data_IF_777314438387
#
_entry.id   IF_777314438387
#
_cell.length_a   1.000
_cell.length_b   1.000
_cell.length_c   1.000
_cell.angle_alpha   90.00
_cell.angle_beta   90.00
_cell.angle_gamma   90.00
#
_symmetry.space_group_name_H-M   'P 1'
#
loop_
_entity.id
_entity.type
_entity.pdbx_description
1 polymer ?
#
# COMPACT_ATOMS: atom_id res chain seq x y z
N UNK A 1 -4.51 -45.40 8.89
CA UNK A 1 -4.44 -44.77 10.30
C UNK A 1 -4.05 -43.44 9.54
N UNK A 2 -4.57 -42.32 9.83
CA UNK A 2 -4.00 -40.87 8.99
C UNK A 2 -3.86 -40.29 10.52
N UNK A 3 -2.66 -40.04 11.41
CA UNK A 3 -2.63 -39.07 12.65
C UNK A 3 -2.83 -37.64 12.23
N UNK A 4 -3.92 -37.32 12.48
CA UNK A 4 -4.02 -35.58 12.19
C UNK A 4 -2.99 -35.01 13.27
N UNK A 5 -1.59 -34.62 12.65
CA UNK A 5 -0.82 -33.65 13.71
C UNK A 5 -1.38 -32.34 13.68
N UNK A 6 -2.54 -32.11 14.51
CA UNK A 6 -2.60 -30.65 14.99
C UNK A 6 -2.96 -30.93 16.55
N UNK A 7 -2.20 -30.35 17.35
CA UNK A 7 -2.28 -29.90 18.94
C UNK A 7 -3.15 -29.24 19.32
N UNK A 8 -3.86 -28.81 18.50
CA UNK A 8 -5.07 -28.11 18.40
C UNK A 8 -6.46 -28.65 19.18
N UNK A 9 -6.61 -28.29 19.90
CA UNK A 9 -8.04 -28.40 21.30
C UNK A 9 -9.22 -27.84 20.78
N UNK A 10 -10.22 -28.94 20.24
CA UNK A 10 -11.39 -28.03 19.97
C UNK A 10 -12.65 -27.99 20.89
N UNK A 11 -13.16 -26.87 20.73
CA UNK A 11 -14.61 -26.84 21.90
C UNK A 11 -15.74 -26.64 21.44
N UNK A 12 -16.52 -27.84 22.11
CA UNK A 12 -18.17 -28.07 21.71
C UNK A 12 -18.71 -27.91 22.73
N UNK A 13 -19.99 -26.82 22.24
CA UNK A 13 -20.81 -26.39 23.25
C UNK A 13 -22.06 -27.40 23.17
N UNK A 14 -22.22 -28.35 23.83
CA UNK A 14 -23.89 -28.87 24.30
C UNK A 14 -24.63 -28.08 24.89
N UNK A 15 -26.10 -28.01 24.11
CA UNK A 15 -27.21 -27.15 24.73
C UNK A 15 -28.12 -28.18 24.41
N UNK A 16 -28.45 -28.27 26.33
CA UNK A 16 -29.77 -29.00 26.30
C UNK A 16 -30.06 -29.01 28.43
N UNK A 17 -30.93 -29.08 28.20
CA UNK A 17 -31.53 -29.46 30.30
C UNK A 17 -31.77 -29.99 30.93
N UNK A 18 -31.03 -31.68 30.23
CA UNK A 18 -31.23 -32.72 30.19
C UNK A 18 -29.86 -33.21 30.64
N UNK A 19 -29.59 -33.50 31.83
CA UNK A 19 -28.02 -33.75 32.65
C UNK A 19 -27.35 -35.23 32.42
N UNK A 20 -28.36 -36.17 31.77
CA UNK A 20 -28.16 -37.52 30.99
C UNK A 20 -27.55 -37.15 29.89
N UNK A 21 -27.89 -36.40 29.06
CA UNK A 21 -26.88 -36.30 27.58
C UNK A 21 -26.03 -35.41 27.62
N UNK A 22 -26.10 -34.50 28.85
CA UNK A 22 -24.84 -33.93 29.19
C UNK A 22 -23.80 -35.02 29.31
N UNK A 23 -23.30 -36.07 29.97
CA UNK A 23 -23.00 -37.25 30.10
C UNK A 23 -22.49 -38.11 29.41
N UNK A 24 -23.56 -38.67 28.70
CA UNK A 24 -23.41 -39.17 26.83
C UNK A 24 -22.70 -38.56 26.40
N UNK A 25 -22.64 -37.57 25.71
CA UNK A 25 -21.84 -36.58 25.17
C UNK A 25 -20.59 -36.39 25.36
N UNK A 26 -20.17 -36.05 26.77
CA UNK A 26 -18.83 -35.84 27.34
C UNK A 26 -18.27 -37.59 26.96
N UNK A 27 -18.78 -38.48 27.90
CA UNK A 27 -18.51 -39.53 27.66
C UNK A 27 -18.25 -40.24 25.86
N UNK A 28 -18.81 -39.84 25.46
CA UNK A 28 -18.35 -40.08 23.53
C UNK A 28 -17.07 -39.63 23.44
N UNK A 29 -16.98 -38.02 24.16
CA UNK A 29 -15.81 -37.02 23.65
C UNK A 29 -14.56 -37.30 24.45
N UNK A 30 -14.68 -38.23 25.66
CA UNK A 30 -13.48 -38.27 26.61
C UNK A 30 -12.52 -38.78 25.83
N UNK A 31 -11.54 -39.62 25.05
CA UNK A 31 -10.38 -39.83 24.34
C UNK A 31 -10.19 -38.82 23.20
N UNK A 32 -11.03 -37.74 23.20
CA UNK A 32 -10.61 -37.09 22.05
C UNK A 32 -10.49 -35.73 22.62
N UNK A 33 -9.52 -35.25 21.42
CA UNK A 33 -9.16 -33.53 21.63
C UNK A 33 -9.79 -32.56 21.91
N UNK A 34 -11.42 -32.84 21.62
CA UNK A 34 -12.40 -32.10 22.18
C UNK A 34 -12.92 -31.55 23.61
N UNK A 35 -13.16 -30.13 23.61
CA UNK A 35 -13.28 -30.23 25.45
C UNK A 35 -15.03 -29.54 24.80
N UNK A 36 -15.44 -30.48 26.02
CA UNK A 36 -17.39 -30.11 26.03
C UNK A 36 -17.48 -29.02 27.19
N UNK A 37 -18.09 -28.19 26.56
CA UNK A 37 -18.97 -26.84 27.72
C UNK A 37 -20.16 -27.17 27.52
N UNK A 38 -20.81 -26.77 28.26
CA UNK A 38 -22.35 -27.13 28.60
C UNK A 38 -23.29 -26.03 28.83
N UNK A 39 -24.23 -25.83 28.42
CA UNK A 39 -25.57 -25.22 28.58
C UNK A 39 -26.81 -25.42 29.00
N UNK A 40 -27.82 -25.21 30.02
CA UNK A 40 -29.45 -25.72 29.88
C UNK A 40 -30.42 -25.16 29.41
N UNK A 41 -29.77 -23.93 28.41
CA UNK A 41 -30.98 -23.08 28.05
C UNK A 41 -30.08 -22.25 26.55
N UNK A 42 -30.62 -21.77 25.80
CA UNK A 42 -30.47 -21.23 24.58
C UNK A 42 -29.70 -19.82 25.07
N UNK A 43 -30.57 -19.41 26.23
CA UNK A 43 -30.46 -17.87 26.73
C UNK A 43 -28.58 -18.12 27.65
N UNK A 44 -28.36 -19.24 28.37
CA UNK A 44 -27.38 -19.32 29.09
C UNK A 44 -25.84 -19.67 27.43
N UNK A 45 -26.73 -20.65 26.66
CA UNK A 45 -25.43 -21.10 25.53
C UNK A 45 -25.25 -19.78 24.44
N UNK A 46 -26.47 -18.54 24.45
CA UNK A 46 -26.01 -17.34 23.74
C UNK A 46 -25.01 -16.59 24.50
N UNK A 47 -25.04 -16.27 26.11
CA UNK A 47 -23.94 -15.63 27.22
C UNK A 47 -22.76 -16.42 27.09
N UNK A 48 -22.29 -18.28 27.04
CA UNK A 48 -21.27 -18.39 27.04
C UNK A 48 -20.76 -18.23 25.68
N UNK A 49 -21.41 -18.20 24.52
CA UNK A 49 -20.74 -18.06 23.31
C UNK A 49 -20.17 -16.84 23.15
N UNK A 50 -20.87 -15.53 23.42
CA UNK A 50 -20.15 -13.90 23.64
C UNK A 50 -18.62 -13.91 24.23
N UNK A 51 -18.96 -14.76 25.57
CA UNK A 51 -17.70 -14.81 26.63
C UNK A 51 -16.58 -15.95 25.48
N UNK A 52 -16.93 -16.43 25.02
CA UNK A 52 -15.88 -17.61 24.55
C UNK A 52 -16.18 -18.84 23.38
N UNK A 53 -16.40 -18.15 21.85
CA UNK A 53 -16.97 -19.09 21.06
C UNK A 53 -16.48 -20.29 20.70
N UNK A 54 -17.28 -21.42 20.91
CA UNK A 54 -17.15 -22.67 20.60
C UNK A 54 -16.33 -22.91 18.89
N UNK A 55 -15.71 -24.11 19.18
CA UNK A 55 -15.86 -24.55 17.49
C UNK A 55 -17.28 -25.36 17.05
N UNK A 56 -17.61 -26.09 17.57
CA UNK A 56 -19.00 -26.27 17.11
C UNK A 56 -20.12 -26.13 18.33
N UNK A 57 -21.42 -25.98 17.76
CA UNK A 57 -22.31 -26.13 18.57
C UNK A 57 -23.60 -27.13 18.54
N UNK A 58 -23.94 -27.98 19.79
CA UNK A 58 -25.10 -29.07 19.68
C UNK A 58 -25.92 -28.99 20.56
N UNK A 59 -27.34 -28.65 20.11
CA UNK A 59 -28.49 -28.24 20.65
C UNK A 59 -29.63 -28.82 20.51
N UNK A 60 -30.22 -29.28 21.70
CA UNK A 60 -31.47 -29.95 22.10
C UNK A 60 -32.77 -29.02 21.25
N UNK A 61 -33.60 -29.51 20.82
CA UNK A 61 -34.43 -28.78 19.73
C UNK A 61 -35.94 -28.05 21.02
N UNK A 62 -36.05 -28.71 21.91
CA UNK A 62 -36.92 -28.07 23.26
C UNK A 62 -36.05 -27.94 24.47
N UNK A 63 -36.15 -26.73 24.84
CA UNK A 63 -35.25 -25.94 26.05
C UNK A 63 -36.76 -25.46 26.81
N UNK A 64 -36.19 -25.81 28.31
CA UNK A 64 -36.65 -24.85 29.04
C UNK A 64 -36.08 -23.14 28.66
N UNK A 65 -37.43 -22.14 29.24
CA UNK A 65 -36.85 -20.68 29.00
C UNK A 65 -37.33 -20.04 27.85
N UNK A 66 -38.34 -20.62 26.94
CA UNK A 66 -39.04 -19.81 25.74
C UNK A 66 -38.14 -19.73 24.59
N UNK A 67 -36.47 -20.31 24.71
CA UNK A 67 -35.79 -20.09 23.05
C UNK A 67 -36.19 -21.99 23.03
N UNK A 68 -36.41 -21.98 21.82
CA UNK A 68 -35.99 -23.38 21.25
C UNK A 68 -34.64 -23.31 20.24
N UNK A 69 -34.15 -24.57 19.88
CA UNK A 69 -33.20 -24.74 19.66
C UNK A 69 -33.13 -24.50 17.95
N UNK A 70 -34.15 -24.80 17.59
CA UNK A 70 -34.11 -23.54 15.96
C UNK A 70 -33.92 -22.25 16.34
N UNK A 71 -34.11 -21.90 17.26
CA UNK A 71 -34.50 -20.39 17.80
C UNK A 71 -32.73 -20.07 17.63
N UNK A 72 -32.36 -20.64 18.60
CA UNK A 72 -30.81 -20.42 18.52
C UNK A 72 -30.58 -20.51 17.66
N UNK A 73 -30.21 -21.73 17.20
CA UNK A 73 -29.60 -21.80 15.65
C UNK A 73 -29.74 -20.79 14.50
N UNK A 74 -31.15 -20.01 14.06
CA UNK A 74 -31.48 -18.94 13.68
C UNK A 74 -30.56 -17.64 14.26
N UNK A 75 -30.87 -17.75 15.48
CA UNK A 75 -29.86 -16.57 15.90
C UNK A 75 -28.22 -16.55 15.70
N UNK A 76 -27.48 -17.77 15.86
CA UNK A 76 -26.12 -17.88 15.61
C UNK A 76 -25.84 -17.36 14.16
N UNK A 77 -26.58 -17.92 13.28
CA UNK A 77 -26.86 -18.01 12.02
C UNK A 77 -27.22 -16.58 11.05
N UNK A 78 -27.82 -15.77 12.26
CA UNK A 78 -27.78 -13.87 11.56
C UNK A 78 -26.66 -13.22 12.25
N UNK A 79 -26.02 -13.32 13.05
CA UNK A 79 -24.78 -13.10 13.18
C UNK A 79 -23.83 -13.07 13.21
N UNK A 80 -22.91 -12.51 11.68
CA UNK A 80 -21.85 -12.01 11.20
C UNK A 80 -20.39 -12.99 12.22
N UNK A 81 -20.37 -12.32 13.29
CA UNK A 81 -19.42 -13.43 14.02
C UNK A 81 -19.27 -14.86 14.40
N UNK A 82 -20.90 -15.43 14.47
CA UNK A 82 -21.22 -16.92 14.56
C UNK A 82 -21.72 -17.35 13.34
N UNK A 83 -22.22 -16.78 12.45
CA UNK A 83 -22.88 -17.36 11.12
C UNK A 83 -21.83 -18.69 10.41
N UNK A 84 -20.57 -18.35 10.80
CA UNK A 84 -19.82 -19.35 10.11
C UNK A 84 -19.40 -20.68 10.84
N UNK A 85 -20.13 -21.01 12.29
CA UNK A 85 -19.64 -21.87 13.21
C UNK A 85 -20.95 -22.99 13.14
N UNK A 86 -20.43 -24.13 13.12
CA UNK A 86 -21.18 -25.02 13.02
C UNK A 86 -22.42 -25.13 14.15
N UNK A 87 -23.93 -26.09 13.81
CA UNK A 87 -24.70 -26.07 14.70
C UNK A 87 -25.27 -26.97 14.15
N UNK A 88 -25.91 -27.78 14.99
CA UNK A 88 -26.23 -29.08 15.12
C UNK A 88 -27.35 -29.35 15.89
N UNK A 89 -28.51 -29.92 15.44
CA UNK A 89 -29.68 -30.16 16.14
C UNK A 89 -29.26 -31.77 16.33
N UNK A 90 -29.97 -31.64 17.93
CA UNK A 90 -30.23 -33.07 18.80
C UNK A 90 -31.81 -33.02 18.45
N UNK A 91 -32.33 -34.46 18.27
CA UNK A 91 -34.00 -34.57 18.49
C UNK A 91 -33.98 -36.02 19.12
N UNK A 92 -34.99 -36.53 19.53
CA UNK A 92 -35.45 -38.05 19.96
C UNK A 92 -36.34 -38.58 18.86
N UNK A 93 -36.64 -37.08 18.20
CA UNK A 93 -37.90 -37.66 17.08
C UNK A 93 -37.08 -37.16 16.07
N UNK A 94 -36.83 -38.35 14.86
CA UNK A 94 -36.63 -37.97 13.63
C UNK A 94 -36.76 -37.88 12.58
N UNK A 95 -38.49 -37.03 12.83
CA UNK A 95 -39.39 -37.20 11.80
C UNK A 95 -38.49 -36.17 10.70
N UNK A 96 -39.44 -36.25 9.41
CA UNK A 96 -38.76 -35.33 8.29
C UNK A 96 -39.29 -34.00 8.77
N UNK A 97 -40.37 -33.81 9.66
CA UNK A 97 -40.65 -32.25 9.28
C UNK A 97 -39.72 -31.54 10.44
N UNK A 98 -39.51 -31.72 11.47
CA UNK A 98 -38.08 -30.98 12.18
C UNK A 98 -36.86 -31.16 11.22
N UNK A 99 -36.60 -31.99 10.54
CA UNK A 99 -34.91 -32.17 9.95
C UNK A 99 -35.39 -30.99 8.96
N UNK A 100 -36.31 -31.05 8.52
CA UNK A 100 -36.60 -29.75 6.96
C UNK A 100 -36.52 -28.39 8.21
N UNK A 101 -36.98 -28.11 9.16
CA UNK A 101 -37.49 -27.13 10.12
C UNK A 101 -35.61 -26.64 10.67
N UNK A 102 -35.32 -27.45 10.93
CA UNK A 102 -34.01 -27.73 11.59
C UNK A 102 -32.95 -26.91 10.25
N UNK A 103 -32.74 -27.55 9.22
CA UNK A 103 -32.23 -26.71 7.85
C UNK A 103 -32.53 -25.64 7.43
N UNK A 104 -33.90 -25.46 7.35
CA UNK A 104 -34.42 -24.07 7.29
C UNK A 104 -34.18 -22.94 8.56
N UNK A 105 -33.77 -23.67 9.39
CA UNK A 105 -33.29 -22.36 10.59
C UNK A 105 -31.92 -22.37 10.80
N UNK A 106 -31.11 -23.10 9.43
CA UNK A 106 -29.84 -22.87 8.86
C UNK A 106 -28.65 -23.88 9.93
N UNK A 107 -29.52 -24.77 10.28
CA UNK A 107 -28.39 -25.89 11.09
C UNK A 107 -27.44 -26.34 9.69
N UNK A 108 -26.38 -27.25 10.59
CA UNK A 108 -25.41 -27.73 9.30
C UNK A 108 -25.95 -28.93 9.45
N UNK A 109 -26.32 -29.40 10.19
CA UNK A 109 -26.49 -31.14 10.64
C UNK A 109 -27.79 -31.39 11.73
N UNK A 110 -28.38 -33.03 11.43
CA UNK A 110 -29.10 -32.89 12.38
C UNK A 110 -29.17 -34.25 13.07
N UNK A 111 -29.02 -34.92 14.15
CA UNK A 111 -28.44 -36.02 15.00
C UNK A 111 -30.12 -36.76 15.66
N UNK A 112 -29.69 -37.67 15.75
CA UNK A 112 -30.94 -38.50 16.49
C UNK A 112 -29.78 -38.74 17.89
N UNK A 113 -30.92 -38.27 19.47
CA UNK A 113 -30.74 -38.48 20.51
C UNK A 113 -30.35 -40.41 20.07
N UNK A 114 -30.57 -40.84 19.89
CA UNK A 114 -30.40 -42.63 19.61
C UNK A 114 -29.19 -42.97 18.80
N UNK A 115 -28.34 -41.88 18.34
CA UNK A 115 -27.11 -41.96 17.52
C UNK A 115 -26.36 -42.94 18.34
N UNK A 116 -25.48 -43.80 17.86
CA UNK A 116 -24.24 -44.23 18.14
C UNK A 116 -22.93 -43.69 18.57
N UNK A 117 -22.18 -43.89 19.51
CA UNK A 117 -20.39 -43.15 19.67
C UNK A 117 -20.10 -43.34 18.06
N UNK A 118 -20.11 -43.77 17.45
CA UNK A 118 -19.06 -43.76 16.10
C UNK A 118 -19.59 -43.06 15.40
N UNK A 119 -21.16 -43.02 14.89
CA UNK A 119 -21.58 -42.24 14.06
C UNK A 119 -21.72 -40.56 14.61
N UNK A 120 -21.91 -40.30 15.91
CA UNK A 120 -21.81 -38.85 16.23
C UNK A 120 -20.10 -38.51 16.01
N UNK A 121 -19.13 -39.39 16.50
CA UNK A 121 -17.64 -38.77 16.32
C UNK A 121 -17.44 -38.52 15.09
N UNK A 122 -17.90 -39.29 13.83
CA UNK A 122 -17.53 -39.20 12.64
C UNK A 122 -18.16 -37.89 12.42
N UNK A 123 -19.28 -37.43 12.14
CA UNK A 123 -20.15 -36.32 11.79
C UNK A 123 -19.45 -35.39 12.40
N UNK A 124 -19.31 -34.93 13.93
CA UNK A 124 -18.73 -34.06 14.05
C UNK A 124 -17.18 -33.92 13.85
N UNK A 125 -16.36 -34.61 13.29
CA UNK A 125 -15.16 -34.75 13.14
C UNK A 125 -15.09 -33.90 11.60
N UNK A 126 -16.00 -34.16 10.81
CA UNK A 126 -16.24 -33.51 9.48
C UNK A 126 -16.58 -32.46 9.65
N UNK A 127 -17.35 -32.34 10.20
CA UNK A 127 -18.30 -30.39 10.94
C UNK A 127 -16.48 -29.88 10.98
N UNK A 128 -16.26 -30.48 11.74
CA UNK A 128 -15.28 -29.36 12.90
C UNK A 128 -14.06 -29.18 11.50
N UNK A 129 -13.70 -30.45 10.67
CA UNK A 129 -12.55 -29.85 9.48
C UNK A 129 -13.08 -29.53 8.86
N UNK A 130 -14.39 -29.40 8.11
CA UNK A 130 -14.69 -28.70 7.14
C UNK A 130 -14.85 -27.28 7.60
N UNK A 131 -15.28 -26.76 8.81
CA UNK A 131 -15.29 -25.45 9.55
C UNK A 131 -13.66 -24.82 9.62
N UNK A 132 -12.54 -25.87 9.87
CA UNK A 132 -11.47 -25.62 9.95
C UNK A 132 -11.14 -24.99 8.65
N UNK A 133 -11.33 -25.80 7.71
CA UNK A 133 -10.77 -25.70 6.19
C UNK A 133 -11.29 -24.44 5.72
N UNK A 134 -12.56 -23.74 5.82
CA UNK A 134 -13.09 -22.60 5.90
C UNK A 134 -12.35 -21.44 6.46
N UNK A 135 -11.92 -21.54 7.64
CA UNK A 135 -11.30 -20.54 8.23
C UNK A 135 -9.59 -20.60 8.02
N UNK A 136 -9.10 -21.86 7.72
CA UNK A 136 -7.68 -21.55 6.76
C UNK A 136 -7.73 -20.90 5.46
N UNK A 137 -8.75 -21.14 4.88
CA UNK A 137 -8.94 -20.23 3.43
C UNK A 137 -9.03 -19.28 3.56
N UNK A 138 -9.89 -18.46 4.22
CA UNK A 138 -10.26 -17.53 4.29
C UNK A 138 -9.17 -16.56 5.06
N UNK A 139 -8.35 -17.13 5.98
CA UNK A 139 -6.93 -16.56 6.23
C UNK A 139 -6.28 -16.20 5.40
N UNK A 140 -5.94 -17.63 4.50
CA UNK A 140 -5.10 -17.47 3.49
C UNK A 140 -5.59 -16.41 2.16
N UNK A 141 -6.79 -16.10 2.34
CA UNK A 141 -7.14 -14.88 1.36
C UNK A 141 -6.73 -13.47 1.77
N UNK A 142 -7.14 -13.61 3.24
CA UNK A 142 -6.66 -12.16 4.00
C UNK A 142 -4.75 -11.83 3.43
N UNK A 143 -4.50 -13.10 3.87
CA UNK A 143 -2.93 -13.08 3.91
C UNK A 143 -2.38 -12.61 2.36
N UNK A 144 -3.33 -13.14 1.08
CA UNK A 144 -2.67 -12.59 0.08
C UNK A 144 -2.85 -11.66 -0.43
N UNK A 145 -3.90 -11.28 0.13
CA UNK A 145 -4.45 -9.30 -0.25
C UNK A 145 -3.68 -8.56 0.57
N UNK A 146 -3.48 -8.87 1.66
CA UNK A 146 -2.56 -7.98 2.82
C UNK A 146 -1.33 -7.89 1.90
N UNK A 147 -0.30 -8.83 0.96
CA UNK A 147 0.63 -9.44 1.15
C UNK A 147 0.71 -8.38 -0.38
N UNK A 148 -0.49 -8.63 -1.52
CA UNK A 148 -0.61 -7.96 -2.11
C UNK A 148 -0.44 -6.21 -2.32
N UNK A 149 -1.10 -5.85 -1.62
CA UNK A 149 -1.47 -4.66 -0.68
C UNK A 149 -0.10 -3.84 -0.69
N UNK A 150 1.05 -4.58 0.19
CA UNK A 150 2.06 -4.67 0.57
C UNK A 150 3.54 -4.46 -0.60
N UNK A 151 3.43 -5.01 -1.75
CA UNK A 151 4.07 -5.03 -2.50
C UNK A 151 3.53 -4.58 -3.80
N UNK A 152 2.69 -3.94 -3.79
CA UNK A 152 1.95 -2.61 -4.62
C UNK A 152 2.65 -1.21 -4.09
N UNK A 153 2.72 -1.27 -2.38
CA UNK A 153 2.78 0.06 -1.79
C UNK A 153 4.07 0.17 -1.91
N UNK A 154 5.21 -1.06 -2.22
CA UNK A 154 6.85 -0.52 -1.86
C UNK A 154 6.73 -0.61 -3.50
N UNK A 155 6.47 -1.03 -4.36
CA UNK A 155 6.53 -0.10 -5.80
C UNK A 155 6.18 1.29 -6.09
N UNK A 156 5.56 1.82 -5.38
CA UNK A 156 4.42 2.97 -5.40
C UNK A 156 5.77 3.74 -4.64
N UNK A 157 6.52 3.29 -3.72
CA UNK A 157 7.48 4.36 -2.57
C UNK A 157 8.36 4.59 -3.85
N UNK A 158 8.93 3.43 -4.03
CA UNK A 158 10.69 3.84 -5.35
C UNK A 158 10.05 4.90 -6.27
N UNK A 159 8.90 5.52 -6.72
CA UNK A 159 8.70 6.74 -7.63
C UNK A 159 7.95 8.22 -6.93
N UNK A 160 7.15 7.67 -6.14
CA UNK A 160 6.44 8.90 -5.22
C UNK A 160 6.65 8.23 -3.67
N UNK A 161 6.54 10.02 -3.14
CA UNK A 161 7.18 9.88 -1.65
C UNK A 161 5.96 9.41 -0.65
N UNK A 162 6.22 8.50 -0.01
CA UNK A 162 5.53 7.81 1.40
C UNK A 162 3.92 8.49 1.58
N UNK A 163 3.97 9.91 2.08
CA UNK A 163 2.97 10.51 2.16
C UNK A 163 1.67 10.67 1.09
N UNK A 164 2.50 10.34 -0.21
CA UNK A 164 1.52 10.48 -1.49
C UNK A 164 1.18 9.58 -1.54
N UNK A 165 1.70 8.21 -1.15
CA UNK A 165 0.96 6.78 -1.66
C UNK A 165 0.01 6.63 -0.37
N UNK A 166 0.05 7.21 0.55
CA UNK A 166 -0.61 7.29 1.75
C UNK A 166 -2.06 7.85 1.52
N UNK A 167 -2.08 8.88 1.21
CA UNK A 167 -3.09 9.97 0.28
C UNK A 167 -3.63 8.72 -0.81
N UNK A 168 -2.81 8.14 -2.06
CA UNK A 168 -3.93 7.53 -2.82
C UNK A 168 -4.49 6.56 -2.46
N UNK A 169 -3.71 5.68 -1.09
CA UNK A 169 -4.48 4.67 -0.88
C UNK A 169 -5.42 4.85 0.13
N UNK A 170 -5.24 6.29 1.15
CA UNK A 170 -6.65 6.52 1.94
C UNK A 170 -7.61 6.86 0.84
N UNK A 171 -7.75 7.05 0.24
CA UNK A 171 -8.93 7.88 -1.38
C UNK A 171 -9.05 6.93 -2.01
N UNK A 172 -10.35 6.56 -2.35
CA UNK A 172 -10.28 5.47 -3.56
C UNK A 172 -10.80 6.51 -4.76
N UNK A 173 -11.11 7.67 -5.13
CA UNK A 173 -11.43 8.40 -5.70
C UNK A 173 -9.83 9.14 -6.47
N UNK A 174 -8.71 9.45 -5.73
CA UNK A 174 -7.68 9.58 -6.06
C UNK A 174 -6.70 8.62 -6.75
N UNK A 175 -7.05 6.85 -6.42
CA UNK A 175 -6.79 6.41 -7.25
C UNK A 175 -7.13 5.84 -8.88
N UNK A 176 -8.44 6.35 -8.51
CA UNK A 176 -9.25 6.66 -9.78
C UNK A 176 -8.36 7.59 -10.86
N UNK A 177 -8.37 8.63 -10.08
CA UNK A 177 -7.66 9.97 -10.55
C UNK A 177 -6.27 9.50 -11.31
N UNK A 178 -5.31 8.91 -9.99
CA UNK A 178 -3.68 9.37 -10.58
C UNK A 178 -4.21 7.72 -11.83
N UNK A 179 -4.57 6.91 -12.29
CA UNK A 179 -5.02 6.02 -13.46
C UNK A 179 -3.86 5.75 -13.62
N UNK A 180 -2.54 5.40 -13.24
CA UNK A 180 -1.38 4.76 -13.75
C UNK A 180 -1.14 3.91 -14.89
N UNK A 181 -2.20 3.63 -14.94
CA UNK A 181 -2.80 2.56 -16.33
C UNK A 181 -3.03 3.29 -17.25
N UNK A 182 -2.66 4.83 -17.39
CA UNK A 182 -3.67 5.29 -18.82
C UNK A 182 -2.59 6.79 -18.66
N UNK A 183 -2.26 7.01 -19.85
CA UNK A 183 -1.80 8.28 -20.55
C UNK A 183 -2.55 9.49 -19.97
N UNK A 184 -2.25 10.08 -18.74
CA UNK A 184 -2.91 11.47 -18.90
C UNK A 184 -2.34 12.75 -18.75
N UNK A 185 -2.96 14.27 -19.55
CA UNK A 185 -2.43 15.45 -19.35
C UNK A 185 -2.23 16.06 -17.85
N UNK A 186 -1.48 16.20 -17.37
CA UNK A 186 -1.35 17.51 -16.43
C UNK A 186 -0.78 18.46 -16.82
N UNK A 187 -1.03 19.70 -15.60
CA UNK A 187 -0.23 20.73 -15.55
C UNK A 187 0.94 20.52 -14.78
N UNK A 188 2.23 20.44 -15.26
CA UNK A 188 3.29 19.75 -14.24
C UNK A 188 4.32 20.77 -14.60
N UNK A 189 5.09 20.93 -13.20
CA UNK A 189 6.24 21.79 -13.23
C UNK A 189 7.14 20.87 -13.24
N UNK A 190 8.44 20.51 -13.90
CA UNK A 190 9.48 19.96 -14.12
C UNK A 190 10.94 20.23 -13.47
N UNK A 191 11.08 19.57 -12.67
CA UNK A 191 12.81 19.90 -12.62
C UNK A 191 13.92 18.83 -12.83
N UNK A 192 14.57 19.06 -13.99
CA UNK A 192 15.94 18.11 -14.37
C UNK A 192 17.05 19.04 -13.11
N UNK A 193 17.68 18.02 -12.06
CA UNK A 193 19.10 18.03 -12.08
C UNK A 193 20.03 17.12 -12.70
N UNK A 194 21.35 17.63 -12.79
CA UNK A 194 22.19 17.18 -13.42
C UNK A 194 23.81 17.40 -13.01
N UNK A 195 24.72 16.56 -12.83
CA UNK A 195 26.02 16.81 -12.12
C UNK A 195 27.00 17.10 -12.99
N UNK A 196 27.73 17.96 -12.71
CA UNK A 196 28.46 18.85 -13.54
C UNK A 196 29.60 18.64 -13.49
N UNK A 197 30.82 17.67 -14.22
CA UNK A 197 31.83 17.49 -14.43
C UNK A 197 32.09 15.69 -13.84
N UNK A 198 30.73 15.28 -14.04
CA UNK A 198 30.63 13.90 -14.05
C UNK A 198 31.27 13.23 -15.09
N UNK A 199 31.34 13.11 -16.45
CA UNK A 199 32.61 12.67 -17.18
C UNK A 199 34.20 12.54 -16.60
N UNK A 200 34.25 14.10 -16.06
CA UNK A 200 35.99 14.15 -15.43
C UNK A 200 35.76 13.12 -14.29
N UNK A 201 34.95 12.97 -13.36
CA UNK A 201 34.88 12.09 -12.17
C UNK A 201 34.94 10.38 -12.48
N UNK A 202 34.36 10.23 -13.70
CA UNK A 202 34.39 9.09 -14.22
C UNK A 202 35.66 8.45 -14.63
N UNK A 203 36.40 9.73 -15.50
CA UNK A 203 37.82 9.21 -15.74
C UNK A 203 38.81 9.27 -14.86
N UNK A 204 38.50 9.85 -13.46
CA UNK A 204 39.61 9.88 -12.05
C UNK A 204 39.33 8.82 -10.86
N UNK A 205 37.80 7.90 -10.97
CA UNK A 205 37.89 7.41 -10.24
C UNK A 205 36.93 5.80 -10.39
N UNK A 206 37.90 5.17 -9.58
CA UNK A 206 37.67 3.52 -9.87
C UNK A 206 36.00 3.49 -10.17
N UNK A 207 35.69 2.81 -10.66
CA UNK A 207 34.03 2.24 -10.77
C UNK A 207 32.99 1.94 -10.01
N UNK A 208 33.49 1.43 -8.79
CA UNK A 208 33.30 1.06 -7.79
C UNK A 208 32.52 2.51 -7.03
N UNK A 209 33.68 2.92 -7.02
CA UNK A 209 33.35 4.60 -6.10
C UNK A 209 32.81 5.43 -7.17
N UNK A 210 32.82 5.60 -8.12
CA UNK A 210 31.71 6.16 -9.34
C UNK A 210 30.37 5.92 -8.38
N UNK A 211 30.14 4.65 -8.41
CA UNK A 211 28.65 3.76 -8.21
C UNK A 211 28.44 4.16 -6.30
N UNK A 212 29.39 4.09 -5.95
CA UNK A 212 29.20 4.81 -4.12
C UNK A 212 28.63 6.28 -4.39
N UNK A 213 29.24 6.85 -4.87
CA UNK A 213 28.96 8.66 -5.09
C UNK A 213 28.13 8.55 -5.51
N UNK A 214 27.38 8.25 -6.71
CA UNK A 214 26.27 8.35 -7.66
C UNK A 214 24.51 7.64 -6.60
N UNK A 215 25.28 6.57 -5.89
CA UNK A 215 24.03 6.85 -4.55
C UNK A 215 23.95 7.35 -3.33
N UNK A 216 24.88 8.16 -3.49
CA UNK A 216 24.83 9.46 -2.01
C UNK A 216 24.13 10.52 -2.77
N UNK A 217 24.60 10.82 -4.14
CA UNK A 217 24.02 12.20 -5.07
C UNK A 217 22.48 11.66 -5.08
N UNK A 218 22.00 10.50 -5.19
CA UNK A 218 20.96 10.40 -5.79
C UNK A 218 19.61 10.09 -4.30
N UNK A 219 20.19 9.37 -3.56
CA UNK A 219 19.69 9.35 -1.95
C UNK A 219 19.58 11.16 -1.56
N UNK A 220 20.38 12.06 -1.98
CA UNK A 220 20.01 13.38 -0.94
C UNK A 220 19.13 14.19 -2.29
N UNK A 221 18.93 14.18 -3.77
CA UNK A 221 18.60 14.42 -4.11
C UNK A 221 16.68 14.20 -4.27
N UNK A 222 16.89 12.67 -4.26
CA UNK A 222 15.53 12.46 -3.87
C UNK A 222 15.05 12.57 -2.76
N UNK A 223 15.52 12.52 -1.29
CA UNK A 223 14.93 13.19 -0.04
C UNK A 223 14.70 14.39 -0.24
N UNK A 224 15.24 15.20 -1.16
CA UNK A 224 14.68 16.60 -1.32
C UNK A 224 13.52 16.72 -2.05
N UNK A 225 13.66 16.15 -2.86
CA UNK A 225 12.17 15.93 -3.71
C UNK A 225 11.28 15.48 -2.86
N UNK A 226 11.22 14.65 -2.46
CA UNK A 226 10.05 13.52 -1.15
C UNK A 226 9.75 14.45 0.08
N UNK A 227 10.63 15.45 0.10
CA UNK A 227 10.30 16.33 1.16
C UNK A 227 9.06 16.92 1.18
N UNK A 228 9.31 17.67 -0.03
CA UNK A 228 8.58 18.70 -1.10
C UNK A 228 7.16 18.11 -1.82
N UNK A 229 7.07 16.81 -1.59
CA UNK A 229 6.14 15.49 -2.89
C UNK A 229 5.94 15.48 -4.21
N UNK A 230 7.26 15.93 -4.59
CA UNK A 230 7.92 15.91 -5.68
C UNK A 230 8.04 13.77 -6.45
N UNK A 231 7.38 14.10 -7.52
CA UNK A 231 7.51 12.93 -8.28
C UNK A 231 8.80 12.04 -8.74
N UNK A 232 9.51 11.10 -8.50
CA UNK A 232 10.48 10.72 -9.35
C UNK A 232 9.87 10.04 -10.44
N UNK A 233 10.58 10.83 -11.74
CA UNK A 233 10.03 9.99 -13.09
C UNK A 233 11.10 8.99 -13.63
N UNK A 234 12.31 9.80 -13.60
CA UNK A 234 13.81 9.32 -13.98
C UNK A 234 15.15 9.00 -13.47
N UNK A 235 15.80 8.30 -13.66
CA UNK A 235 17.01 8.62 -13.26
C UNK A 235 18.08 7.88 -14.02
N UNK A 236 18.67 8.56 -14.92
CA UNK A 236 19.64 8.13 -15.93
C UNK A 236 20.65 8.70 -15.96
N UNK A 237 22.03 8.28 -15.90
CA UNK A 237 23.51 8.09 -15.63
C UNK A 237 23.57 9.01 -14.22
N UNK A 238 23.58 10.64 -14.36
CA UNK A 238 24.17 11.47 -13.76
C UNK A 238 22.52 12.10 -13.72
N UNK A 239 21.72 12.40 -14.19
CA UNK A 239 20.63 13.40 -14.25
C UNK A 239 19.50 12.38 -13.63
N UNK A 240 18.35 13.94 -13.20
CA UNK A 240 17.10 12.78 -12.20
C UNK A 240 16.52 14.36 -12.72
N UNK A 241 15.11 13.01 -12.98
CA UNK A 241 14.08 13.78 -13.50
C UNK A 241 13.20 13.48 -12.13
N UNK A 242 12.07 15.04 -11.33
CA UNK A 242 11.25 15.32 -10.88
C UNK A 242 10.19 15.56 -11.06
N UNK A 243 8.93 16.04 -11.17
CA UNK A 243 7.77 16.52 -11.37
C UNK A 243 7.04 16.39 -10.30
N UNK A 244 6.49 18.07 -10.90
CA UNK A 244 5.09 18.59 -9.44
C UNK A 244 3.64 18.69 -10.61
N UNK A 245 2.74 17.67 -9.63
CA UNK A 245 1.38 18.51 -9.97
C UNK A 245 1.30 16.79 -10.68
N UNK A 246 1.87 15.84 -11.14
CA UNK A 246 1.59 14.46 -11.72
C UNK A 246 2.54 13.44 -10.62
N UNK A 247 1.55 11.98 -10.82
CA UNK A 247 0.07 11.97 -11.02
C UNK A 247 -0.76 12.57 -10.56
N UNK A 248 -0.45 13.20 -9.30
CA UNK A 248 -1.49 14.01 -8.70
C UNK A 248 -1.29 15.11 -8.78
N UNK A 249 -2.94 16.33 -9.09
CA UNK A 249 -2.43 17.57 -9.39
C UNK A 249 -2.06 18.25 -8.22
N UNK A 250 -1.07 19.40 -8.43
CA UNK A 250 -0.81 20.32 -7.01
C UNK A 250 -1.05 21.49 -7.30
N UNK A 251 -1.95 22.28 -6.49
CA UNK A 251 -2.03 23.74 -6.96
C UNK A 251 -0.60 24.44 -6.47
N UNK A 252 0.07 23.95 -5.90
CA UNK A 252 1.27 24.66 -5.41
C UNK A 252 2.56 23.97 -6.05
N UNK A 253 2.06 23.68 -7.11
CA UNK A 253 3.63 22.66 -8.00
C UNK A 253 5.26 23.28 -8.13
N UNK A 254 4.69 24.64 -8.60
CA UNK A 254 5.76 25.49 -9.17
C UNK A 254 6.55 26.13 -7.68
N UNK A 255 6.20 26.60 -6.99
CA UNK A 255 6.31 26.70 -5.71
C UNK A 255 7.42 25.78 -4.80
N UNK A 256 7.05 24.75 -4.73
CA UNK A 256 7.30 22.73 -4.20
C UNK A 256 8.70 22.61 -5.21
N UNK A 257 8.80 22.72 -6.67
CA UNK A 257 9.75 22.52 -7.30
C UNK A 257 10.80 23.71 -7.07
N UNK A 258 10.52 24.92 -7.29
CA UNK A 258 11.54 26.08 -6.65
C UNK A 258 12.65 25.74 -5.46
N UNK A 259 11.83 25.44 -4.29
CA UNK A 259 11.57 24.92 -2.88
C UNK A 259 12.90 23.64 -3.08
N UNK A 260 12.64 22.76 -3.41
CA UNK A 260 13.54 21.62 -4.06
C UNK A 260 14.75 21.88 -4.73
N UNK A 261 14.64 22.63 -5.94
CA UNK A 261 15.66 23.36 -6.48
C UNK A 261 16.84 23.71 -5.48
N UNK A 262 16.51 25.26 -5.11
CA UNK A 262 17.31 25.43 -3.58
C UNK A 262 17.78 24.33 -2.93
N UNK A 263 17.01 23.65 -1.85
CA UNK A 263 17.40 22.58 -1.37
C UNK A 263 18.52 21.74 -1.55
N UNK A 264 18.20 21.43 -2.98
CA UNK A 264 18.92 20.13 -3.73
C UNK A 264 20.62 20.71 -4.05
N UNK A 265 20.68 22.49 -4.25
CA UNK A 265 22.03 23.01 -4.79
C UNK A 265 22.76 23.39 -2.85
N UNK A 266 22.02 23.54 -2.07
CA UNK A 266 22.77 23.85 -0.85
C UNK A 266 22.83 22.49 0.06
N UNK A 267 22.60 21.75 -0.27
CA UNK A 267 23.07 20.54 0.18
C UNK A 267 23.67 19.54 -0.73
N UNK A 268 23.60 19.62 -1.57
CA UNK A 268 24.50 19.19 -2.71
C UNK A 268 25.90 19.40 -2.50
N UNK A 269 26.00 21.36 -2.17
CA UNK A 269 26.99 21.83 -2.11
C UNK A 269 28.17 21.52 -1.22
N UNK A 270 27.36 20.56 -0.15
CA UNK A 270 28.06 20.10 1.50
C UNK A 270 28.64 19.09 0.85
N UNK A 271 27.77 18.21 -0.09
CA UNK A 271 28.26 16.89 -0.24
C UNK A 271 29.47 16.69 -1.47
N UNK A 272 29.69 18.04 -2.38
CA UNK A 272 30.36 18.00 -2.88
C UNK A 272 31.80 18.05 -2.44
N UNK A 273 31.50 19.34 -1.76
CA UNK A 273 33.08 19.32 -0.79
C UNK A 273 33.28 18.33 -0.27
N UNK A 274 33.00 17.38 0.65
CA UNK A 274 33.04 16.43 1.23
C UNK A 274 33.74 15.67 0.24
N UNK A 275 33.24 15.42 -0.48
CA UNK A 275 33.38 14.52 -2.13
C UNK A 275 35.18 14.95 -2.68
N UNK A 276 35.58 16.18 -2.66
CA UNK A 276 36.79 17.19 -2.78
C UNK A 276 37.50 16.86 -1.82
N UNK A 277 37.33 16.80 -0.62
CA UNK A 277 38.23 16.23 0.30
C UNK A 277 38.91 15.00 0.47
N UNK A 278 37.77 14.25 0.28
CA UNK A 278 38.04 12.37 0.29
C UNK A 278 38.47 11.81 -0.96
N UNK A 279 38.22 12.23 -2.34
CA UNK A 279 38.27 11.87 -3.24
C UNK A 279 39.40 12.60 -3.97
N UNK A 280 39.26 13.86 -4.54
CA UNK A 280 39.70 14.69 -4.83
C UNK A 280 39.17 15.29 -6.20
N UNK A 281 37.43 14.90 -6.36
CA UNK A 281 36.42 15.29 -7.32
C UNK A 281 36.27 16.54 -7.23
N UNK A 282 35.60 17.49 -8.07
CA UNK A 282 35.53 18.66 -8.35
C UNK A 282 33.78 18.33 -8.95
N UNK A 283 32.87 18.34 -8.53
CA UNK A 283 31.47 18.60 -9.44
C UNK A 283 30.44 19.53 -8.54
N UNK A 284 29.81 19.71 -9.57
CA UNK A 284 28.50 20.32 -9.00
C UNK A 284 27.14 20.36 -9.78
N UNK A 285 25.98 20.93 -8.81
CA UNK A 285 24.39 20.44 -9.30
C UNK A 285 24.62 21.49 -10.27
N UNK A 286 24.02 21.42 -11.61
CA UNK A 286 22.78 22.72 -12.28
C UNK A 286 21.78 22.02 -12.37
N UNK A 287 20.80 22.75 -12.37
CA UNK A 287 19.20 22.81 -12.30
C UNK A 287 18.57 23.29 -13.42
N UNK A 288 17.34 22.99 -14.23
CA UNK A 288 16.63 23.33 -15.13
C UNK A 288 15.08 23.19 -14.53
N UNK A 289 14.06 23.64 -14.53
CA UNK A 289 12.80 23.52 -14.19
C UNK A 289 12.07 24.28 -15.56
N UNK A 290 11.16 23.91 -16.12
CA UNK A 290 10.13 24.48 -16.82
C UNK A 290 8.00 24.46 -16.05
N UNK A 291 7.76 24.73 -16.64
CA UNK A 291 6.07 24.60 -16.37
C UNK A 291 5.09 24.85 -17.54
N UNK A 292 4.55 23.95 -17.88
CA UNK A 292 3.33 23.38 -18.76
C UNK A 292 2.76 22.05 -19.17
N UNK A 293 2.10 22.00 -19.67
CA UNK A 293 1.21 20.55 -19.96
C UNK A 293 2.03 19.27 -20.31
N UNK A 294 2.09 18.34 -19.57
CA UNK A 294 2.96 17.06 -19.96
C UNK A 294 2.33 16.21 -19.94
N UNK A 295 2.27 14.86 -20.60
CA UNK A 295 1.74 13.64 -19.95
C UNK A 295 2.34 12.56 -19.25
N UNK A 296 1.50 12.15 -18.42
CA UNK A 296 2.37 11.19 -17.58
C UNK A 296 1.53 9.93 -17.79
N UNK A 297 2.42 8.96 -17.92
CA UNK A 297 1.96 7.81 -18.55
C UNK A 297 3.18 6.36 -18.61
N UNK A 298 2.36 5.48 -19.26
CA UNK A 298 3.52 4.43 -19.36
C UNK A 298 4.06 4.18 -20.66
N UNK A 299 5.18 4.25 -20.61
CA UNK A 299 6.06 4.55 -22.24
C UNK A 299 7.38 3.11 -22.47
N UNK A 300 7.22 2.26 -23.01
CA UNK A 300 7.95 1.24 -23.33
C UNK A 300 7.02 0.08 -24.34
N UNK A 301 7.39 -1.11 -23.92
CA UNK A 301 7.07 -2.47 -24.09
C UNK A 301 6.35 -3.45 -23.62
N UNK A 302 5.65 -4.63 -23.92
CA UNK A 302 4.79 -5.48 -22.90
C UNK A 302 5.86 -5.78 -22.20
N UNK A 303 7.12 -5.63 -22.16
CA UNK A 303 8.30 -6.44 -21.44
C UNK A 303 8.65 -5.40 -20.61
N UNK A 304 8.76 -3.79 -20.92
CA UNK A 304 9.61 -3.72 -20.24
C UNK A 304 8.81 -1.97 -19.99
N UNK A 305 8.31 -1.46 -19.21
CA UNK A 305 7.48 -0.01 -19.15
C UNK A 305 8.03 0.36 -18.18
N UNK A 306 8.21 1.53 -18.24
CA UNK A 306 8.23 2.98 -17.38
C UNK A 306 7.64 3.76 -17.41
N UNK A 307 7.01 4.45 -16.03
CA UNK A 307 6.11 5.62 -16.12
C UNK A 307 6.76 6.59 -15.83
N UNK A 308 6.75 7.76 -16.74
CA UNK A 308 7.56 8.76 -17.36
C UNK A 308 6.65 10.05 -17.60
N UNK A 309 7.19 11.28 -17.58
CA UNK A 309 6.29 12.47 -18.43
C UNK A 309 6.93 12.99 -19.73
N UNK A 310 6.03 12.95 -20.36
CA UNK A 310 6.62 13.49 -21.86
C UNK A 310 5.72 14.86 -22.48
N UNK A 311 6.56 15.23 -23.25
CA UNK A 311 5.94 16.25 -23.70
C UNK A 311 7.37 17.67 -23.79
N UNK A 312 7.28 18.88 -24.78
CA UNK A 312 7.53 19.67 -24.75
C UNK A 312 8.51 21.06 -23.70
N UNK A 313 7.03 20.40 -22.46
CA UNK A 313 7.28 21.14 -21.54
C UNK A 313 8.79 20.00 -20.72
N UNK A 314 8.88 18.95 -20.72
CA UNK A 314 9.96 18.33 -20.14
C UNK A 314 11.12 18.49 -21.43
N UNK A 315 11.27 18.67 -22.47
CA UNK A 315 11.93 18.35 -22.93
C UNK A 315 12.91 20.11 -23.11
N UNK A 316 11.87 20.96 -22.76
CA UNK A 316 12.21 22.81 -22.20
C UNK A 316 13.33 22.31 -21.13
N UNK A 317 12.26 21.62 -20.12
CA UNK A 317 13.50 21.48 -19.12
C UNK A 317 14.23 21.03 -19.06
N UNK A 318 14.46 19.98 -19.89
CA UNK A 318 16.36 19.21 -19.85
C UNK A 318 17.13 20.09 -20.70
N UNK A 319 16.68 20.44 -21.81
CA UNK A 319 17.28 22.04 -22.14
C UNK A 319 18.04 23.00 -21.53
N UNK A 320 17.25 23.69 -20.62
CA UNK A 320 17.40 24.08 -19.71
C UNK A 320 18.16 24.10 -18.96
N UNK A 321 18.42 22.75 -18.43
CA UNK A 321 19.45 22.12 -17.52
C UNK A 321 20.88 22.30 -17.98
N UNK A 322 20.86 21.72 -19.01
CA UNK A 322 22.12 21.54 -19.63
C UNK A 322 22.76 22.84 -19.86
N UNK A 323 22.10 24.06 -19.97
CA UNK A 323 22.56 25.58 -20.01
C UNK A 323 23.01 25.80 -18.03
N UNK A 324 22.73 25.18 -17.33
CA UNK A 324 23.15 25.71 -16.13
C UNK A 324 24.77 25.09 -15.39
N UNK A 325 25.24 26.12 -14.83
CA UNK A 325 26.52 26.04 -14.48
C UNK A 325 26.49 25.11 -13.09
N UNK A 326 27.44 24.75 -12.43
CA UNK A 326 27.60 24.05 -10.92
C UNK A 326 26.89 25.36 -10.26
N UNK A 327 26.05 25.03 -9.70
CA UNK A 327 25.41 25.78 -8.61
C UNK A 327 24.29 26.99 -8.84
N UNK A 328 24.21 26.65 -10.24
CA UNK A 328 23.03 27.30 -10.08
C UNK A 328 22.01 26.82 -10.59
N UNK A 329 20.61 27.24 -10.74
CA UNK A 329 18.94 26.97 -11.30
C UNK A 329 18.45 27.95 -12.01
N UNK A 330 18.32 27.26 -13.04
CA UNK A 330 17.71 28.26 -13.79
C UNK A 330 16.11 27.53 -14.15
N UNK A 331 15.45 28.64 -14.65
CA UNK A 331 13.91 28.40 -15.11
C UNK A 331 13.82 29.15 -16.15
N UNK A 332 12.08 28.98 -16.66
CA UNK A 332 11.83 29.72 -17.91
C UNK A 332 11.10 30.94 -17.26
N UNK A 333 10.24 31.70 -18.08
CA UNK A 333 9.92 33.04 -17.88
C UNK A 333 8.12 32.29 -17.30
N UNK A 334 7.81 30.79 -17.41
CA UNK A 334 6.56 30.35 -17.28
C UNK A 334 6.47 30.15 -15.65
N UNK A 335 7.55 29.54 -15.21
CA UNK A 335 8.26 28.93 -13.79
C UNK A 335 7.97 30.51 -13.11
N UNK A 336 8.63 31.76 -13.39
CA UNK A 336 8.91 32.59 -12.79
C UNK A 336 7.82 33.78 -12.69
N UNK A 337 6.42 33.50 -13.87
CA UNK A 337 5.25 33.93 -13.24
C UNK A 337 4.11 33.34 -12.91
N UNK A 338 4.41 32.05 -12.69
CA UNK A 338 3.72 31.14 -11.63
C UNK A 338 4.15 31.32 -10.05
N UNK A 339 5.79 31.46 -9.63
CA UNK A 339 6.32 31.90 -8.81
C UNK A 339 5.69 33.20 -8.32
N UNK A 340 5.76 34.53 -9.29
CA UNK A 340 5.08 35.34 -8.49
C UNK A 340 3.70 36.02 -8.26
N UNK A 341 2.61 34.99 -9.00
CA UNK A 341 1.41 34.81 -8.49
C UNK A 341 1.09 34.14 -7.60
N UNK A 342 1.85 33.11 -6.98
CA UNK A 342 2.23 32.59 -5.64
C UNK A 342 2.59 33.52 -4.68
N UNK A 343 3.08 35.19 -4.96
CA UNK A 343 3.48 35.85 -3.47
C UNK A 343 5.00 35.66 -3.03
N UNK A 344 5.36 34.54 -4.12
CA UNK A 344 7.09 34.30 -3.59
C UNK A 344 8.05 35.30 -3.64
N UNK A 345 8.59 36.10 -3.20
CA UNK A 345 9.81 36.66 -3.83
C UNK A 345 10.83 35.67 -4.08
N UNK A 346 11.08 35.69 -4.99
CA UNK A 346 12.51 34.79 -6.23
C UNK A 346 13.52 36.22 -6.56
N UNK A 347 14.57 36.47 -6.05
CA UNK A 347 15.40 37.54 -6.17
C UNK A 347 16.49 36.29 -7.74
N UNK A 348 15.84 36.60 -8.35
CA UNK A 348 16.24 36.12 -9.88
C UNK A 348 16.43 37.21 -11.06
N UNK A 349 17.68 36.52 -11.92
CA UNK A 349 18.50 37.41 -12.72
C UNK A 349 17.67 37.22 -14.19
N UNK A 350 17.42 38.05 -15.10
CA UNK A 350 17.08 37.90 -16.48
C UNK A 350 18.32 37.29 -17.10
N UNK A 351 18.62 36.02 -17.73
CA UNK A 351 19.81 35.50 -18.68
C UNK A 351 19.42 36.20 -20.07
N UNK A 352 20.54 36.28 -20.59
CA UNK A 352 20.18 35.89 -22.50
C UNK A 352 19.36 34.77 -22.74
N UNK A 353 17.61 35.76 -23.64
CA UNK A 353 17.44 33.96 -24.53
C UNK A 353 17.83 33.48 -25.11
N UNK A 354 17.14 31.58 -24.74
CA UNK A 354 18.16 30.77 -25.59
C UNK A 354 17.04 30.68 -26.54
N UNK A 355 17.87 30.11 -27.97
CA UNK A 355 17.25 29.44 -28.84
C UNK A 355 17.04 28.23 -28.89
N UNK A 356 16.02 27.96 -29.02
CA UNK A 356 15.36 26.29 -28.64
C UNK A 356 15.21 26.03 -30.06
N UNK A 357 15.46 25.14 -30.95
CA UNK A 357 15.58 23.90 -31.31
C UNK A 357 14.20 23.26 -32.05
N UNK A 358 13.34 24.21 -32.75
CA UNK A 358 12.04 23.79 -33.28
C UNK A 358 11.02 24.85 -33.04
N UNK A 359 11.78 25.98 -32.16
CA UNK A 359 10.79 26.96 -31.54
C UNK A 359 10.77 28.27 -32.32
N UNK A 360 9.81 29.01 -32.56
CA UNK A 360 9.91 30.41 -33.40
C UNK A 360 10.08 31.49 -32.48
N UNK A 361 10.04 31.08 -31.24
CA UNK A 361 10.10 32.67 -30.36
C UNK A 361 11.50 32.02 -28.92
N UNK A 362 12.73 32.59 -28.94
CA UNK A 362 13.52 32.43 -28.12
C UNK A 362 12.87 32.25 -26.81
N UNK A 363 13.61 31.20 -26.05
CA UNK A 363 12.81 31.48 -24.25
C UNK A 363 13.70 32.15 -23.46
N UNK A 364 12.45 33.16 -22.75
CA UNK A 364 13.39 33.58 -22.01
C UNK A 364 13.96 32.73 -20.89
N UNK A 365 15.00 33.13 -19.82
CA UNK A 365 15.37 32.09 -18.74
C UNK A 365 15.48 33.22 -17.77
N UNK A 366 15.67 32.79 -16.78
CA UNK A 366 16.07 33.76 -15.23
C UNK A 366 16.77 32.57 -14.24
N UNK A 367 17.93 32.99 -13.46
CA UNK A 367 18.68 32.47 -12.51
C UNK A 367 18.73 32.49 -11.41
N UNK A 368 18.11 31.84 -10.39
CA UNK A 368 17.89 32.01 -8.89
C UNK A 368 19.72 31.76 -8.23
N UNK A 369 20.34 33.07 -7.58
CA UNK A 369 21.62 32.75 -7.58
C UNK A 369 21.28 31.96 -6.00
N UNK A 370 22.33 30.95 -5.77
CA UNK A 370 22.30 30.19 -4.55
C UNK A 370 22.97 31.52 -3.51
N UNK A 371 22.75 31.05 -2.39
CA UNK A 371 23.11 32.21 -1.30
C UNK A 371 24.82 32.36 -0.66
N UNK A 372 25.33 30.97 -1.43
CA UNK A 372 26.78 30.67 -1.36
C UNK A 372 27.19 31.10 -2.56
N UNK A 373 27.50 32.34 -3.39
CA UNK A 373 28.57 32.40 -4.15
C UNK A 373 29.67 33.30 -3.39
N UNK A 374 30.79 32.17 -3.61
CA UNK A 374 32.68 32.94 -3.57
C UNK A 374 32.21 34.11 -4.77
N UNK A 375 32.85 35.13 -4.22
CA UNK A 375 32.83 35.91 -5.45
C UNK A 375 33.77 35.28 -6.67
N UNK A 376 33.12 35.51 -7.90
CA UNK A 376 33.73 35.11 -9.13
C UNK A 376 34.06 35.93 -9.63
N UNK A 377 34.96 36.86 -9.63
CA UNK A 377 35.70 38.09 -9.98
C UNK A 377 35.25 38.02 -11.82
N UNK A 378 34.79 39.07 -12.09
CA UNK A 378 34.55 39.53 -12.98
C UNK A 378 35.69 39.04 -14.60
#
# INVERSE_FOLDING_TARGET
MLEVSSNKKYSLLVVDDQAFFHRLLSGYLDATAIEVKVAKSAEAALELIRREPPDIVVTDIIMPGGMSGFDLCRHLKADSRTVAMPVVILSTRSDRENRIRGFEAGADDFFSKAMDREEFLVRIRSLLQLHQARRDLAAAQLAIEVQRGHALRETFERYVSPKLVETILATPSLLESARIDRNTRHIVTVLFADLRGFTRMTEQLEPDQVVLLLNEYFTLLTDCAHQNEGTIFNMAGDNLLVGFGAPIAQKDATPRAIKTGQRMLDEFARLAGEWKLKHGVEVGLGIGINEGVAVAGNVGSPAYMNYTLIGDTVNTAARITQRARAGEMLFSEHVMRSVRQAGIELNAVELPAMELKGKFEPLKIFCAPTQQRPDLGI
#
